data_IF_392419638709
#
_entry.id   IF_392419638709
#
_cell.length_a   1.000
_cell.length_b   1.000
_cell.length_c   1.000
_cell.angle_alpha   90.00
_cell.angle_beta   90.00
_cell.angle_gamma   90.00
#
_symmetry.space_group_name_H-M   'P 1'
#
loop_
_entity.id
_entity.type
_entity.pdbx_description
1 polymer ?
#
# COMPACT_ATOMS: atom_id res chain seq x y z
N UNK A 1 -24.49 -16.33 -5.48
CA UNK A 1 -25.13 -15.58 -4.61
C UNK A 1 -24.43 -14.39 -4.50
N UNK A 2 -24.56 -13.53 -4.83
CA UNK A 2 -23.92 -11.79 -4.72
C UNK A 2 -24.58 -10.81 -3.43
N UNK A 3 -24.39 -11.13 -2.09
CA UNK A 3 -24.75 -10.26 -1.80
C UNK A 3 -23.98 -8.86 -2.00
N UNK A 4 -24.57 -7.60 -2.32
CA UNK A 4 -23.90 -6.24 -2.34
C UNK A 4 -22.97 -6.42 -1.20
N UNK A 5 -21.76 -6.59 -1.85
CA UNK A 5 -20.71 -6.52 -0.80
C UNK A 5 -20.69 -4.97 -0.78
N UNK A 6 -21.07 -4.82 1.20
CA UNK A 6 -20.67 -3.34 1.49
C UNK A 6 -19.33 -3.23 2.59
N UNK A 7 -18.58 -2.35 2.55
CA UNK A 7 -17.56 -2.09 3.45
C UNK A 7 -18.23 -1.59 4.66
N UNK A 8 -19.00 -2.46 5.59
CA UNK A 8 -19.96 -2.36 6.89
C UNK A 8 -18.69 -2.61 7.61
N UNK A 9 -19.21 -2.60 9.12
CA UNK A 9 -18.71 -2.11 10.22
C UNK A 9 -18.15 -3.54 10.55
N UNK A 10 -18.53 -4.71 10.42
CA UNK A 10 -18.36 -5.85 10.53
C UNK A 10 -16.91 -6.09 9.78
N UNK A 11 -17.06 -5.97 8.79
CA UNK A 11 -15.75 -6.36 7.80
C UNK A 11 -14.88 -5.18 8.03
N UNK A 12 -15.41 -4.06 8.33
CA UNK A 12 -14.10 -3.08 8.70
C UNK A 12 -13.31 -3.69 10.10
N UNK A 13 -14.29 -3.76 10.81
CA UNK A 13 -14.10 -4.37 12.48
C UNK A 13 -12.59 -5.79 12.05
N UNK A 14 -13.11 -6.74 11.04
CA UNK A 14 -12.33 -7.66 11.18
C UNK A 14 -11.03 -7.43 10.47
N UNK A 15 -11.45 -6.77 9.19
CA UNK A 15 -10.03 -6.61 8.69
C UNK A 15 -9.07 -5.39 9.41
N UNK A 16 -9.58 -4.59 10.04
CA UNK A 16 -8.98 -3.86 11.22
C UNK A 16 -7.46 -4.90 12.48
N UNK A 17 -8.25 -5.88 12.61
CA UNK A 17 -7.89 -6.78 13.48
C UNK A 17 -6.81 -7.54 12.82
N UNK A 18 -7.08 -8.24 11.44
CA UNK A 18 -5.67 -8.85 10.60
C UNK A 18 -4.83 -7.91 10.20
N UNK A 19 -4.91 -6.52 10.02
CA UNK A 19 -4.50 -5.22 10.13
C UNK A 19 -3.50 -5.08 11.23
N UNK A 20 -3.93 -5.32 12.47
CA UNK A 20 -2.91 -4.91 13.28
C UNK A 20 -1.85 -5.98 13.66
N UNK A 21 -2.64 -7.22 13.47
CA UNK A 21 -1.56 -8.22 13.70
C UNK A 21 -0.39 -8.45 11.98
N UNK A 22 -0.45 -7.79 11.58
CA UNK A 22 -0.09 -7.69 10.17
C UNK A 22 1.25 -6.85 10.33
N UNK A 23 0.81 -5.19 10.69
CA UNK A 23 1.44 -4.35 11.28
C UNK A 23 2.51 -4.94 12.60
N UNK A 24 2.07 -5.35 13.38
CA UNK A 24 2.39 -6.16 14.41
C UNK A 24 3.66 -6.81 13.82
N UNK A 25 3.63 -7.88 12.80
CA UNK A 25 4.33 -8.81 12.48
C UNK A 25 5.64 -8.07 11.80
N UNK A 26 4.73 -6.78 10.85
CA UNK A 26 5.99 -6.13 10.06
C UNK A 26 7.02 -5.26 10.90
N UNK A 27 6.31 -4.62 12.07
CA UNK A 27 7.57 -4.18 12.65
C UNK A 27 8.79 -4.95 13.25
N UNK A 28 8.52 -6.04 13.19
CA UNK A 28 9.57 -7.04 13.91
C UNK A 28 10.12 -7.66 12.96
N UNK A 29 9.81 -7.92 11.55
CA UNK A 29 10.25 -8.97 10.35
C UNK A 29 10.37 -8.09 9.52
N UNK A 30 10.09 -7.29 9.12
CA UNK A 30 10.19 -6.57 7.96
C UNK A 30 11.09 -5.44 7.51
N UNK A 31 12.22 -5.75 7.15
CA UNK A 31 13.59 -4.97 7.43
C UNK A 31 14.33 -5.58 6.03
N UNK A 32 15.52 -5.13 5.99
CA UNK A 32 16.51 -5.47 5.24
C UNK A 32 16.54 -7.15 5.21
N UNK A 33 16.06 -8.02 4.53
CA UNK A 33 16.51 -9.61 4.82
C UNK A 33 18.16 -10.01 4.86
N UNK A 34 19.04 -9.19 4.84
CA UNK A 34 20.36 -9.28 4.98
C UNK A 34 21.18 -9.66 6.13
N UNK A 35 19.90 -7.99 6.92
CA UNK A 35 20.10 -8.34 8.80
C UNK A 35 19.19 -8.74 9.53
N UNK A 36 18.32 -9.89 8.91
CA UNK A 36 17.51 -10.29 9.26
C UNK A 36 17.96 -11.83 10.16
N UNK A 37 17.71 -12.41 11.40
CA UNK A 37 17.96 -13.62 11.56
C UNK A 37 16.74 -14.89 10.86
N UNK A 38 16.83 -15.62 10.52
CA UNK A 38 16.49 -16.83 9.67
C UNK A 38 15.15 -17.34 10.75
N UNK A 39 13.99 -17.03 11.02
CA UNK A 39 12.76 -17.26 11.58
C UNK A 39 12.63 -17.14 12.43
N UNK A 40 11.59 -15.99 12.06
CA UNK A 40 11.06 -15.07 13.72
C UNK A 40 9.28 -15.86 14.39
N UNK A 41 9.86 -15.88 15.91
CA UNK A 41 8.70 -15.95 16.81
C UNK A 41 8.34 -15.53 17.37
N UNK A 42 7.13 -14.78 17.74
CA UNK A 42 6.15 -13.84 18.27
C UNK A 42 7.09 -12.84 19.21
N UNK A 43 6.92 -11.69 19.60
CA UNK A 43 6.49 -11.12 20.52
C UNK A 43 5.91 -9.25 20.48
N UNK A 44 5.57 -8.56 20.95
CA UNK A 44 5.21 -7.59 21.74
C UNK A 44 5.56 -6.73 20.41
N UNK A 45 4.54 -5.04 20.38
CA UNK A 45 5.10 -3.53 19.48
C UNK A 45 5.32 -3.05 19.99
N UNK A 46 6.01 -1.42 19.65
CA UNK A 46 5.73 -0.51 19.73
C UNK A 46 4.95 -0.25 18.41
N UNK A 47 4.22 1.27 18.42
CA UNK A 47 3.80 2.14 17.30
C UNK A 47 4.88 3.44 16.75
N UNK A 48 5.28 2.95 15.39
CA UNK A 48 6.19 4.47 14.96
C UNK A 48 5.34 5.46 14.22
N UNK A 49 5.51 6.53 14.05
CA UNK A 49 5.05 7.68 13.46
C UNK A 49 4.57 6.82 12.01
N UNK A 50 3.83 7.76 11.59
CA UNK A 50 3.74 8.15 10.12
C UNK A 50 4.48 9.36 9.57
N UNK A 51 5.05 8.95 8.19
CA UNK A 51 5.29 10.10 7.72
C UNK A 51 4.10 10.35 6.28
N UNK A 52 3.59 11.60 6.02
CA UNK A 52 2.74 11.64 4.26
C UNK A 52 4.18 11.65 3.67
N UNK A 53 3.85 10.20 2.24
CA UNK A 53 4.44 10.83 1.35
C UNK A 53 4.04 11.02 0.16
N UNK A 54 4.89 11.54 -0.71
CA UNK A 54 3.78 12.44 -1.97
C UNK A 54 4.77 11.99 -3.29
N UNK A 55 6.43 11.51 -2.99
CA UNK A 55 6.76 11.01 -4.31
C UNK A 55 6.85 10.27 -4.41
N UNK A 56 5.96 9.15 -4.85
CA UNK A 56 5.82 7.26 -5.18
C UNK A 56 4.35 8.00 -6.09
N UNK A 57 5.15 6.90 -7.19
CA UNK A 57 3.96 6.97 -8.63
C UNK A 57 3.97 4.90 -8.81
N UNK A 58 2.91 4.89 -9.21
CA UNK A 58 2.79 3.20 -10.02
C UNK A 58 2.54 3.19 -11.51
N UNK A 59 2.86 2.23 -11.71
CA UNK A 59 2.75 1.65 -13.25
C UNK A 59 2.50 0.61 -13.33
N UNK A 60 1.27 -0.02 -14.19
CA UNK A 60 1.28 -0.95 -14.68
C UNK A 60 0.57 -1.23 -15.95
N UNK A 61 1.75 -2.14 -17.17
CA UNK A 61 2.13 -2.01 -18.61
C UNK A 61 1.04 -4.02 -18.60
N UNK A 62 0.59 -3.86 -19.43
CA UNK A 62 0.15 -5.32 -19.96
C UNK A 62 0.34 -5.12 -21.63
N UNK A 63 1.81 -6.12 -22.39
CA UNK A 63 1.74 -5.95 -23.84
C UNK A 63 0.76 -6.74 -24.39
N UNK A 64 0.50 -6.64 -25.82
CA UNK A 64 -0.39 -7.81 -26.45
C UNK A 64 -0.22 -9.03 -26.45
N UNK A 65 1.74 -9.36 -25.90
CA UNK A 65 1.22 -10.71 -25.52
C UNK A 65 1.14 -11.59 -24.49
N UNK A 66 0.53 -10.43 -23.22
CA UNK A 66 0.73 -10.92 -22.04
C UNK A 66 1.67 -10.94 -20.96
N UNK A 67 2.72 -10.44 -21.43
CA UNK A 67 3.97 -9.80 -20.60
C UNK A 67 3.23 -8.87 -19.83
N UNK A 68 3.34 -8.46 -18.78
CA UNK A 68 3.36 -7.52 -17.43
C UNK A 68 4.06 -6.68 -16.38
N UNK A 69 3.39 -6.20 -15.96
CA UNK A 69 4.90 -5.13 -15.25
C UNK A 69 3.54 -4.37 -14.13
N UNK A 70 4.65 -4.67 -13.18
CA UNK A 70 3.68 -3.80 -11.89
C UNK A 70 5.13 -2.75 -11.39
N UNK A 71 5.12 -1.82 -11.35
CA UNK A 71 6.24 -1.11 -11.00
C UNK A 71 5.88 0.23 -10.02
N UNK A 72 6.25 0.51 -8.54
CA UNK A 72 6.36 1.35 -8.11
C UNK A 72 7.65 1.74 -8.03
N UNK A 73 7.73 3.49 -8.63
CA UNK A 73 9.10 3.91 -7.93
C UNK A 73 8.84 5.09 -7.23
N UNK A 74 9.62 6.07 -6.01
CA UNK A 74 9.39 6.47 -5.69
C UNK A 74 11.07 7.62 -4.81
N UNK A 75 10.42 8.50 -4.76
CA UNK A 75 11.93 9.38 -4.18
C UNK A 75 11.27 9.57 -2.65
N UNK A 76 10.60 9.22 -2.52
CA UNK A 76 10.08 9.26 -0.75
C UNK A 76 9.13 10.32 -0.65
N UNK A 77 10.03 12.03 -0.19
CA UNK A 77 8.82 13.35 -0.08
C UNK A 77 8.78 13.62 -1.40
N UNK A 78 7.89 14.77 -1.25
CA UNK A 78 7.59 15.44 -2.83
C UNK A 78 8.80 15.70 -3.73
N UNK A 79 9.62 16.48 -2.70
CA UNK A 79 11.25 16.72 -3.39
C UNK A 79 12.34 15.77 -3.21
N UNK A 80 12.23 14.23 -2.65
CA UNK A 80 12.80 13.85 -1.87
C UNK A 80 13.84 14.80 -1.21
N UNK A 81 15.32 14.05 -1.16
CA UNK A 81 16.25 15.21 -0.34
C UNK A 81 16.63 16.65 -1.09
N UNK A 82 15.70 17.42 -1.95
CA UNK A 82 15.63 18.27 -2.17
C UNK A 82 17.08 18.76 -2.98
N UNK A 83 17.93 17.44 -3.19
CA UNK A 83 19.15 18.03 -3.91
C UNK A 83 18.94 17.30 -5.27
N UNK A 84 19.32 18.07 -6.28
CA UNK A 84 19.33 17.94 -7.90
C UNK A 84 20.71 17.55 -8.09
N UNK A 85 20.89 16.48 -9.04
CA UNK A 85 22.34 15.75 -9.63
C UNK A 85 21.87 16.68 -11.28
N UNK A 86 22.92 16.83 -11.20
CA UNK A 86 23.31 17.91 -12.72
C UNK A 86 24.65 17.44 -12.73
N UNK A 87 25.22 16.36 -14.15
CA UNK A 87 26.51 15.89 -14.10
C UNK A 87 27.65 17.00 -14.67
N UNK A 88 26.53 18.05 -15.29
CA UNK A 88 27.50 19.25 -15.87
C UNK A 88 28.08 19.28 -17.28
N UNK A 89 27.53 18.42 -18.04
CA UNK A 89 28.31 18.11 -19.55
C UNK A 89 27.29 18.69 -20.41
N UNK A 90 26.80 20.03 -20.10
CA UNK A 90 26.32 20.81 -21.22
C UNK A 90 24.57 20.44 -21.52
N UNK A 91 24.46 19.56 -20.89
CA UNK A 91 22.94 19.15 -20.77
C UNK A 91 21.92 19.93 -20.05
N UNK A 92 20.95 20.66 -20.36
CA UNK A 92 19.63 21.14 -19.42
C UNK A 92 18.80 19.93 -18.88
N UNK A 93 18.81 20.26 -17.32
CA UNK A 93 18.52 19.45 -16.58
C UNK A 93 19.01 18.77 -15.55
N UNK A 94 18.32 17.40 -14.95
CA UNK A 94 18.77 16.93 -14.26
C UNK A 94 17.61 15.98 -13.17
N UNK A 95 18.10 15.39 -12.09
CA UNK A 95 16.80 14.56 -11.53
C UNK A 95 17.13 14.86 -9.82
N UNK A 96 16.07 15.35 -9.26
CA UNK A 96 16.26 14.83 -7.22
C UNK A 96 16.63 13.74 -6.70
N UNK A 97 17.45 13.63 -6.04
CA UNK A 97 17.86 12.22 -5.26
C UNK A 97 16.53 12.19 -4.12
N UNK A 98 16.63 10.87 -4.09
CA UNK A 98 15.85 10.61 -2.75
C UNK A 98 15.85 10.90 -1.48
N UNK A 99 14.93 10.92 -0.56
CA UNK A 99 15.52 10.85 0.88
C UNK A 99 14.94 9.86 2.04
N UNK A 100 14.76 8.15 1.29
CA UNK A 100 14.37 7.08 1.87
C UNK A 100 15.03 6.71 3.07
N UNK A 101 16.32 7.21 2.93
CA UNK A 101 16.89 7.03 4.55
C UNK A 101 15.87 7.36 5.73
N UNK A 102 14.84 7.93 5.20
CA UNK A 102 13.34 8.24 6.37
C UNK A 102 12.56 7.07 6.57
N UNK A 103 12.38 6.16 5.77
CA UNK A 103 12.30 5.00 5.90
C UNK A 103 12.47 4.16 7.16
N UNK A 104 13.53 4.28 7.71
CA UNK A 104 14.38 3.76 8.51
C UNK A 104 13.42 4.18 10.18
N UNK A 105 13.40 3.35 10.75
CA UNK A 105 13.06 4.03 12.41
C UNK A 105 14.06 4.60 12.97
N UNK A 106 13.30 6.15 13.58
CA UNK A 106 13.69 6.98 14.00
C UNK A 106 14.83 6.70 15.52
N UNK A 107 14.33 5.69 15.87
CA UNK A 107 14.67 5.27 17.14
C UNK A 107 16.01 3.75 16.91
N UNK A 108 16.95 3.45 17.16
CA UNK A 108 17.97 2.21 17.28
C UNK A 108 17.06 0.96 18.05
N UNK A 109 16.40 1.83 19.34
CA UNK A 109 15.91 0.46 19.61
C UNK A 109 13.99 0.91 20.42
N UNK A 110 13.27 -0.13 20.70
CA UNK A 110 12.05 0.02 21.56
C UNK A 110 12.25 0.30 22.75
N UNK A 111 11.34 0.93 23.83
CA UNK A 111 11.24 1.15 25.04
C UNK A 111 11.88 0.25 25.80
N UNK A 112 11.63 -0.83 25.51
CA UNK A 112 12.96 -1.80 26.50
C UNK A 112 14.46 -1.96 26.58
N UNK A 113 14.71 -1.08 25.31
CA UNK A 113 15.73 -1.08 25.05
C UNK A 113 16.80 -2.25 24.30
N UNK A 114 15.61 -3.03 23.63
CA UNK A 114 15.62 -3.98 22.30
C UNK A 114 16.25 -3.40 20.99
N UNK A 115 16.91 -3.96 19.97
CA UNK A 115 16.85 -3.62 18.80
C UNK A 115 15.75 -3.66 17.89
N UNK A 116 15.45 -2.34 17.09
CA UNK A 116 14.40 -2.55 16.01
C UNK A 116 14.81 -3.06 15.02
N UNK A 117 13.85 -3.99 14.23
CA UNK A 117 14.40 -4.63 12.71
C UNK A 117 15.01 -3.41 11.93
N UNK A 118 14.16 -2.41 11.75
CA UNK A 118 14.42 -1.39 10.85
C UNK A 118 15.05 -0.12 11.11
N UNK A 119 15.87 -0.70 12.18
CA UNK A 119 16.78 0.34 12.63
C UNK A 119 18.12 0.86 11.44
N UNK A 120 18.46 2.18 11.44
CA UNK A 120 19.86 2.22 10.79
C UNK A 120 20.83 1.32 11.02
N UNK A 121 21.46 1.02 9.87
CA UNK A 121 22.99 0.30 9.96
C UNK A 121 23.82 0.25 9.07
N UNK A 122 25.08 0.27 8.74
CA UNK A 122 25.69 0.62 7.93
C UNK A 122 25.44 -0.75 6.79
N UNK A 123 25.65 0.12 5.26
CA UNK A 123 25.02 -0.92 4.41
C UNK A 123 23.57 -1.58 4.20
N UNK A 124 22.69 -1.32 5.50
CA UNK A 124 21.61 -1.62 5.47
C UNK A 124 20.57 -0.45 4.71
N UNK A 125 19.51 -1.67 3.67
CA UNK A 125 18.49 -0.78 2.89
C UNK A 125 17.43 -0.07 4.26
N UNK A 126 16.43 0.50 3.95
CA UNK A 126 15.06 0.57 4.67
C UNK A 126 14.25 -0.19 4.68
N UNK A 127 13.13 -0.71 4.96
CA UNK A 127 12.29 -0.72 4.91
C UNK A 127 11.15 -0.02 4.08
N UNK A 128 10.45 -0.79 2.61
CA UNK A 128 9.20 -0.24 1.89
C UNK A 128 8.23 -0.57 2.46
N UNK A 129 6.92 0.69 2.12
CA UNK A 129 5.17 -0.31 2.16
C UNK A 129 4.96 -0.64 0.78
N UNK A 130 6.14 -0.07 -0.40
CA UNK A 130 5.69 -0.17 -2.11
C UNK A 130 5.19 -1.59 -2.01
N UNK A 131 4.03 -1.61 -2.77
CA UNK A 131 3.38 -3.05 -2.90
C UNK A 131 3.09 -3.44 -4.16
N UNK A 132 3.52 -3.52 -5.30
CA UNK A 132 3.64 -3.93 -6.52
C UNK A 132 3.30 -4.67 -6.65
N UNK A 133 2.11 -5.56 -7.44
CA UNK A 133 1.49 -6.79 -7.57
C UNK A 133 0.93 -6.84 -8.70
N UNK A 134 1.64 -8.38 -8.80
CA UNK A 134 1.16 -9.44 -9.77
C UNK A 134 0.55 -10.29 -9.38
N UNK A 135 -0.81 -10.41 -10.41
CA UNK A 135 -1.89 -11.97 -9.58
C UNK A 135 -1.36 -12.67 -11.08
N UNK A 136 -1.53 -13.95 -10.90
CA UNK A 136 -1.62 -14.90 -12.04
C UNK A 136 -2.51 -16.04 -11.51
N UNK A 137 -3.04 -16.63 -12.60
CA UNK A 137 -3.93 -17.69 -12.28
C UNK A 137 -2.91 -19.02 -11.92
N UNK A 138 -2.96 -19.82 -11.10
CA UNK A 138 -2.06 -20.95 -10.66
C UNK A 138 -1.64 -22.16 -11.90
N UNK A 139 -3.09 -22.46 -12.27
CA UNK A 139 -3.13 -23.63 -12.55
C UNK A 139 -2.25 -23.00 -14.35
N UNK A 140 -2.78 -22.48 -14.98
CA UNK A 140 -2.83 -21.61 -16.52
C UNK A 140 -1.36 -20.79 -16.32
N UNK A 141 -1.03 -20.07 -15.14
CA UNK A 141 0.25 -19.19 -15.19
C UNK A 141 -0.09 -18.06 -15.86
N UNK A 142 -1.91 -18.26 -15.98
CA UNK A 142 -2.42 -16.45 -16.82
C UNK A 142 -1.95 -15.06 -16.04
N UNK A 143 -1.93 -14.71 -16.75
CA UNK A 143 -2.11 -12.88 -15.74
C UNK A 143 -3.17 -12.90 -15.40
N UNK A 144 -3.70 -12.06 -14.59
CA UNK A 144 -5.02 -12.10 -13.72
C UNK A 144 -5.12 -10.26 -13.70
N UNK A 145 -4.31 -9.97 -12.88
CA UNK A 145 -4.28 -8.65 -12.55
C UNK A 145 -2.88 -7.90 -12.12
N UNK A 146 -2.48 -7.16 -12.44
CA UNK A 146 -1.56 -5.73 -12.04
C UNK A 146 -2.10 -4.48 -11.44
N UNK A 147 -1.05 -4.23 -10.03
CA UNK A 147 -1.96 -3.54 -9.12
C UNK A 147 -0.98 -2.75 -8.51
N UNK A 148 -0.63 -1.37 -8.30
CA UNK A 148 -0.05 -0.68 -6.87
C UNK A 148 -0.54 0.79 -6.68
N UNK A 149 -0.10 1.57 -5.83
CA UNK A 149 -0.20 3.04 -5.37
C UNK A 149 1.09 3.51 -4.65
N UNK A 150 0.93 4.39 -5.07
CA UNK A 150 1.61 5.95 -4.04
C UNK A 150 0.72 5.62 -2.69
N UNK A 151 1.10 6.58 -1.92
CA UNK A 151 0.56 6.72 -0.77
C UNK A 151 1.23 6.29 0.79
N UNK A 152 2.45 5.88 0.80
CA UNK A 152 3.40 5.73 2.01
C UNK A 152 2.64 4.38 2.48
N UNK A 153 3.01 4.41 3.84
CA UNK A 153 2.50 3.37 4.77
C UNK A 153 1.34 2.69 4.24
N UNK A 154 -0.04 3.71 3.63
CA UNK A 154 -1.27 3.20 3.49
C UNK A 154 -1.25 2.43 1.99
N UNK A 155 -0.06 2.72 1.27
CA UNK A 155 0.12 2.03 -0.33
C UNK A 155 -0.48 0.34 0.02
N UNK A 156 -0.15 -0.26 1.33
CA UNK A 156 0.02 -1.78 1.80
C UNK A 156 -1.90 -2.01 1.68
N UNK A 157 -2.24 -0.87 2.62
CA UNK A 157 -3.99 -1.04 1.99
C UNK A 157 -4.69 -0.69 1.00
N UNK A 158 -4.17 0.24 0.56
CA UNK A 158 -4.95 0.50 -1.30
C UNK A 158 -4.52 -0.73 -1.93
N UNK A 159 -3.34 -1.15 -1.55
CA UNK A 159 -3.04 -2.62 -2.80
C UNK A 159 -4.36 -3.21 -2.62
N UNK A 160 -4.27 -4.04 -0.95
CA UNK A 160 -5.01 -4.95 -0.41
C UNK A 160 -6.52 -4.47 -0.56
N UNK A 161 -7.33 -3.71 -0.63
CA UNK A 161 -8.59 -2.78 -0.77
C UNK A 161 -8.89 -3.34 -2.27
N UNK A 162 -7.59 -2.87 -2.73
CA UNK A 162 -7.73 -3.09 -4.63
C UNK A 162 -8.10 -5.17 -4.96
N UNK A 163 -7.26 -5.70 -4.45
CA UNK A 163 -7.12 -7.08 -4.94
C UNK A 163 -8.52 -7.46 -4.10
N UNK A 164 -8.91 -7.47 -3.05
CA UNK A 164 -10.23 -8.06 -2.28
C UNK A 164 -11.22 -7.38 -3.33
N UNK A 165 -11.13 -6.11 -3.86
CA UNK A 165 -12.77 -5.77 -4.30
C UNK A 165 -12.71 -6.83 -5.67
N UNK A 166 -11.67 -7.28 -6.55
CA UNK A 166 -11.28 -7.59 -7.64
C UNK A 166 -11.54 -9.37 -7.42
N UNK A 167 -10.26 -9.92 -6.67
CA UNK A 167 -10.68 -11.60 -6.38
C UNK A 167 -11.79 -12.15 -5.54
N UNK A 168 -12.01 -11.41 -4.57
CA UNK A 168 -12.97 -11.62 -3.64
C UNK A 168 -14.62 -11.44 -3.56
N UNK A 169 -14.74 -10.29 -4.33
CA UNK A 169 -15.91 -9.36 -4.21
C UNK A 169 -16.04 -9.49 -5.95
N UNK A 170 -15.79 -9.60 -6.96
CA UNK A 170 -15.44 -9.66 -8.33
C UNK A 170 -15.99 -8.86 -8.80
N UNK A 171 -15.65 -7.41 -8.20
CA UNK A 171 -15.85 -6.08 -8.93
C UNK A 171 -14.44 -6.22 -10.01
N UNK A 172 -15.04 -5.53 -11.20
CA UNK A 172 -13.84 -4.94 -12.55
C UNK A 172 -12.87 -3.54 -11.38
N UNK A 173 -11.44 -4.04 -11.81
CA UNK A 173 -10.96 -3.40 -11.48
C UNK A 173 -10.77 -1.48 -11.14
N UNK A 174 -11.73 -0.57 -11.84
CA UNK A 174 -12.12 0.51 -11.66
C UNK A 174 -13.13 0.83 -10.43
N UNK A 175 -14.05 -0.31 -10.02
CA UNK A 175 -15.07 -0.45 -9.30
C UNK A 175 -13.81 -0.42 -7.86
N UNK A 176 -13.32 -1.56 -7.98
CA UNK A 176 -12.20 -1.87 -6.64
C UNK A 176 -11.95 -0.52 -6.08
N UNK A 177 -11.23 -0.06 -7.62
CA UNK A 177 -10.26 1.24 -7.23
C UNK A 177 -11.53 2.12 -6.13
N UNK A 178 -12.33 2.76 -6.92
CA UNK A 178 -12.98 3.76 -6.28
C UNK A 178 -13.72 3.23 -4.81
N UNK A 179 -13.48 1.89 -4.77
CA UNK A 179 -14.12 2.04 -3.36
C UNK A 179 -13.65 3.21 -2.11
N UNK A 180 -14.19 3.43 -1.18
CA UNK A 180 -13.25 4.13 0.28
C UNK A 180 -12.45 3.27 0.74
N UNK A 181 -11.07 4.59 1.10
CA UNK A 181 -10.00 3.18 1.47
C UNK A 181 -9.99 3.99 3.20
N UNK A 182 -9.03 3.33 4.01
CA UNK A 182 -9.34 2.68 5.31
C UNK A 182 -8.02 2.06 5.39
N UNK A 183 -7.21 1.97 6.82
CA UNK A 183 -6.55 1.30 7.14
C UNK A 183 -6.06 1.01 8.68
N UNK A 184 -4.95 0.81 8.78
CA UNK A 184 -4.35 0.68 10.12
C UNK A 184 -2.74 0.89 10.01
N UNK A 185 -1.88 1.62 10.97
CA UNK A 185 -0.52 1.84 10.06
C UNK A 185 0.02 1.32 11.26
N UNK A 186 -0.43 0.30 12.81
CA UNK A 186 0.46 0.28 14.11
C UNK A 186 -0.55 -1.47 14.32
N UNK A 187 0.79 -2.35 15.08
CA UNK A 187 -0.16 -3.10 15.96
C UNK A 187 -0.53 -2.96 16.87
N UNK A 188 -0.36 -1.51 17.42
CA UNK A 188 -0.77 -1.35 18.91
C UNK A 188 -2.41 -1.82 18.99
N UNK A 189 -2.57 -2.32 20.29
CA UNK A 189 -3.95 -2.59 20.54
C UNK A 189 -5.16 -1.47 20.39
N UNK A 190 -4.66 0.21 20.87
CA UNK A 190 -5.40 0.98 20.37
C UNK A 190 -5.15 1.78 18.99
N UNK A 191 -4.57 1.40 18.41
CA UNK A 191 -4.45 1.80 17.09
C UNK A 191 -5.81 2.36 16.10
N UNK A 192 -5.16 3.67 15.35
CA UNK A 192 -6.19 4.15 15.10
C UNK A 192 -7.05 3.86 13.67
N UNK A 193 -8.01 3.13 13.44
CA UNK A 193 -8.36 2.73 12.08
C UNK A 193 -9.16 4.15 11.56
N UNK A 194 -8.06 4.63 10.44
CA UNK A 194 -8.23 5.87 9.66
C UNK A 194 -8.71 5.23 8.53
N UNK A 195 -10.18 6.01 7.82
CA UNK A 195 -11.12 5.92 7.27
C UNK A 195 -11.01 7.05 6.34
N UNK A 196 -11.08 7.12 4.52
CA UNK A 196 -11.30 8.12 3.86
C UNK A 196 -11.93 9.17 4.13
N UNK A 197 -12.18 10.36 4.31
CA UNK A 197 -13.27 11.62 4.79
C UNK A 197 -14.34 11.64 4.10
N UNK A 198 -15.85 11.41 4.35
CA UNK A 198 -16.53 12.06 3.52
C UNK A 198 -17.32 10.56 2.49
N UNK A 199 -16.11 9.49 3.15
CA UNK A 199 -16.93 8.28 2.51
C UNK A 199 -17.26 7.02 2.86
N UNK A 200 -17.88 7.29 4.45
CA UNK A 200 -18.30 6.57 5.60
C UNK A 200 -19.38 7.08 6.25
N UNK A 201 -20.93 6.09 6.26
CA UNK A 201 -21.83 7.21 7.07
C UNK A 201 -21.56 6.97 8.71
N UNK A 202 -21.93 7.73 9.46
CA UNK A 202 -21.86 8.05 11.06
C UNK A 202 -22.24 6.66 11.31
N UNK A 203 -23.44 5.67 10.71
CA UNK A 203 -23.84 4.59 11.62
C UNK A 203 -22.19 3.11 11.79
N UNK A 204 -21.49 3.53 9.90
CA UNK A 204 -20.68 2.74 10.71
C UNK A 204 -19.48 3.11 11.22
N UNK A 205 -19.01 4.13 11.43
CA UNK A 205 -18.02 5.29 12.63
C UNK A 205 -18.54 4.47 13.80
N UNK A 206 -20.36 5.00 13.80
CA UNK A 206 -20.40 4.60 15.21
C UNK A 206 -20.01 3.32 15.83
N UNK A 207 -20.85 2.48 14.55
CA UNK A 207 -20.62 0.73 15.23
C UNK A 207 -19.60 0.53 15.13
N UNK A 208 -18.20 1.09 14.16
CA UNK A 208 -16.90 0.54 14.48
C UNK A 208 -16.62 1.20 16.24
N UNK A 209 -16.69 2.58 16.59
CA UNK A 209 -16.42 2.96 17.65
C UNK A 209 -17.28 2.04 19.17
N UNK A 210 -18.16 1.66 18.77
CA UNK A 210 -18.80 0.52 19.56
C UNK A 210 -18.37 -0.64 19.61
N UNK A 211 -17.37 -1.21 18.74
CA UNK A 211 -16.65 -2.32 18.82
C UNK A 211 -15.40 -2.30 19.48
N UNK A 212 -14.77 -1.02 20.14
CA UNK A 212 -13.73 -0.60 20.46
C UNK A 212 -12.79 -0.05 19.76
N UNK A 213 -12.65 -0.06 18.34
CA UNK A 213 -12.25 0.67 17.22
C UNK A 213 -11.92 2.43 17.74
N UNK A 214 -10.63 3.02 17.63
CA UNK A 214 -10.78 4.40 17.94
C UNK A 214 -10.27 4.75 15.93
N UNK A 215 -11.55 5.55 15.86
CA UNK A 215 -11.45 5.79 14.48
C UNK A 215 -11.26 7.31 13.90
N UNK A 216 -10.58 7.50 13.15
CA UNK A 216 -9.97 9.12 12.53
C UNK A 216 -10.46 9.02 11.20
N UNK A 217 -11.49 10.31 10.78
CA UNK A 217 -11.41 10.34 8.92
C UNK A 217 -10.30 11.46 8.72
N UNK A 218 -10.08 11.42 7.78
CA UNK A 218 -8.80 12.11 7.16
C UNK A 218 -8.69 11.72 5.48
N UNK A 219 -8.31 12.79 4.74
CA UNK A 219 -7.90 12.45 3.27
C UNK A 219 -7.12 11.78 2.91
N UNK A 220 -7.63 10.55 2.58
CA UNK A 220 -6.41 9.14 1.63
C UNK A 220 -5.90 9.39 0.30
N UNK A 221 -5.37 10.20 0.39
CA UNK A 221 -4.91 10.16 -1.47
C UNK A 221 -4.41 9.20 -1.95
N UNK A 222 -4.96 7.48 -2.35
CA UNK A 222 -4.63 6.77 -3.28
C UNK A 222 -3.95 7.16 -4.63
N UNK A 223 -3.49 6.80 -5.28
CA UNK A 223 -3.33 6.96 -6.82
C UNK A 223 -3.01 5.38 -7.50
N UNK A 224 -4.26 4.66 -7.37
CA UNK A 224 -3.75 2.99 -8.14
C UNK A 224 -4.09 3.30 -9.07
N UNK A 225 -2.83 2.31 -9.88
CA UNK A 225 -3.09 1.91 -11.14
C UNK A 225 -3.04 0.09 -11.59
N UNK A 226 -4.07 0.20 -11.89
CA UNK A 226 -4.34 -1.06 -12.25
C UNK A 226 -4.88 -1.86 -13.24
N UNK A 227 -4.74 -2.82 -13.95
CA UNK A 227 -5.12 -3.29 -15.50
C UNK A 227 -5.38 -4.80 -14.68
N UNK A 228 -6.55 -5.53 -15.41
CA UNK A 228 -7.43 -7.06 -15.24
C UNK A 228 -7.66 -7.26 -16.16
N UNK A 229 -7.40 -8.46 -16.82
CA UNK A 229 -7.68 -9.25 -17.72
C UNK A 229 -9.17 -9.46 -17.30
N UNK A 230 -9.86 -9.55 -18.89
CA UNK A 230 -11.49 -9.50 -18.77
C UNK A 230 -11.84 -11.06 -18.32
N UNK A 231 -12.98 -11.49 -18.40
CA UNK A 231 -13.48 -12.16 -17.95
C UNK A 231 -14.59 -12.93 -19.18
N UNK A 232 -14.90 -12.14 -19.92
CA UNK A 232 -15.40 -12.21 -21.63
C UNK A 232 -15.02 -13.60 -22.35
N UNK A 233 -13.54 -13.80 -21.65
CA UNK A 233 -13.06 -14.97 -22.95
C UNK A 233 -12.32 -14.95 -24.06
N UNK A 234 -12.40 -13.45 -24.53
CA UNK A 234 -11.62 -12.54 -25.90
C UNK A 234 -10.59 -11.94 -25.48
N UNK A 235 -9.91 -12.27 -24.15
CA UNK A 235 -8.52 -12.08 -24.01
C UNK A 235 -8.11 -10.67 -23.61
N UNK A 236 -9.12 -9.89 -23.47
CA UNK A 236 -9.13 -8.42 -22.93
C UNK A 236 -8.36 -7.72 -21.88
N UNK A 237 -8.16 -6.36 -22.05
CA UNK A 237 -7.42 -6.22 -20.49
C UNK A 237 -8.74 -5.15 -20.49
N UNK A 238 -9.08 -4.63 -19.31
CA UNK A 238 -9.57 -3.35 -18.51
C UNK A 238 -8.63 -2.45 -17.71
N UNK A 239 -8.18 -1.40 -17.67
CA UNK A 239 -7.69 -0.58 -17.20
C UNK A 239 -8.15 0.04 -16.18
N UNK A 240 -8.11 0.58 -14.79
CA UNK A 240 -8.47 1.19 -13.80
C UNK A 240 -7.26 2.31 -13.24
N UNK A 241 -8.04 3.72 -12.88
CA UNK A 241 -6.95 5.30 -12.63
C UNK A 241 -7.43 5.49 -11.58
N UNK A 242 -7.01 5.70 -10.36
CA UNK A 242 -7.48 6.55 -9.33
C UNK A 242 -7.95 7.71 -9.45
N UNK A 243 -9.03 8.19 -9.06
CA UNK A 243 -9.44 9.37 -9.35
C UNK A 243 -8.96 10.33 -7.81
N UNK A 244 -8.50 9.91 -7.11
CA UNK A 244 -8.20 11.00 -6.05
C UNK A 244 -6.45 11.44 -6.57
N UNK A 245 -6.08 10.63 -7.51
CA UNK A 245 -4.45 11.69 -8.35
C UNK A 245 -4.75 11.69 -9.61
N UNK A 246 -3.99 12.59 -10.37
CA UNK A 246 -4.07 12.49 -12.09
C UNK A 246 -3.12 10.90 -12.43
N UNK A 247 -4.04 10.01 -12.58
CA UNK A 247 -3.61 8.89 -13.40
C UNK A 247 -4.58 8.56 -14.92
N UNK A 248 -3.75 8.01 -15.69
CA UNK A 248 -4.58 7.68 -16.96
C UNK A 248 -4.33 6.39 -17.18
N UNK A 249 -5.86 5.32 -17.88
CA UNK A 249 -5.85 4.35 -18.56
C UNK A 249 -5.69 4.65 -20.08
N UNK A 250 -4.45 3.86 -20.97
CA UNK A 250 -4.10 4.13 -22.86
C UNK A 250 -4.44 2.44 -23.01
N UNK A 251 -4.82 2.26 -23.78
CA UNK A 251 -4.99 1.21 -24.40
C UNK A 251 -5.41 1.22 -26.14
N UNK A 252 -4.96 0.09 -26.78
CA UNK A 252 -5.66 0.09 -27.86
C UNK A 252 -6.90 -0.58 -28.34
#
# INVERSE_FOLDING_TARGET
HTNPITLNADWLHEYAQASRRAFAYRAQYVADPAFMPTNPIHTSYAPMPDQPEYGTSHISVVDARGNALAMTTSIEDAWGSRHMVNRGVGLTGGFLLNNQLTDFSFTPTDASGKPIANRVEAGKRPRSSMSPTLVLDQPSGQFLLTAGSPGGAFIIHFTAKTLIGVLDWGLNVQEAINLPNFGILSGAKDATLWLEHNRFDHATVQALEARGNKVQSIALPSGIQAIQRTKDGNGGYLGGADPRREGIVMGD
#
